data_IF_290849170775
#
_entry.id   IF_290849170775
#
_cell.length_a   1.000
_cell.length_b   1.000
_cell.length_c   1.000
_cell.angle_alpha   90.00
_cell.angle_beta   90.00
_cell.angle_gamma   90.00
#
_symmetry.space_group_name_H-M   'P 1'
#
loop_
_entity.id
_entity.type
_entity.pdbx_description
1 polymer ?
#
# COMPACT_ATOMS: atom_id res chain seq x y z
N UNK A 1 1.95 12.23 2.93
CA UNK A 1 1.23 11.20 3.78
C UNK A 1 2.31 10.69 4.52
N UNK A 2 1.75 10.01 5.55
CA UNK A 2 2.48 9.28 6.84
C UNK A 2 2.74 7.45 6.21
N UNK A 3 3.94 7.21 6.78
CA UNK A 3 3.88 5.79 6.29
C UNK A 3 4.69 5.22 8.10
N UNK A 4 4.01 4.22 8.28
CA UNK A 4 4.42 3.12 9.27
C UNK A 4 4.69 1.69 8.91
N UNK A 5 5.70 1.31 9.40
CA UNK A 5 5.87 -0.13 8.99
C UNK A 5 7.26 0.06 7.79
N UNK A 6 7.71 0.79 7.34
CA UNK A 6 8.38 0.74 6.34
C UNK A 6 9.78 0.26 6.47
N UNK A 7 10.34 0.45 8.05
CA UNK A 7 11.39 0.19 8.05
C UNK A 7 11.73 -2.08 7.84
N UNK A 8 10.13 -2.40 8.93
CA UNK A 8 9.72 -3.79 8.71
C UNK A 8 9.74 -4.16 7.63
N UNK A 9 9.40 -3.31 6.29
CA UNK A 9 9.23 -3.52 4.67
C UNK A 9 10.63 -3.89 4.36
N UNK A 10 11.16 -2.85 4.57
CA UNK A 10 13.01 -2.70 4.25
C UNK A 10 14.26 -3.55 4.47
N UNK A 11 13.66 -4.01 6.00
CA UNK A 11 14.42 -5.25 6.72
C UNK A 11 13.76 -6.81 6.23
N UNK A 12 11.94 -6.86 5.42
CA UNK A 12 11.81 -8.18 5.07
C UNK A 12 12.30 -7.97 3.43
N UNK A 13 12.79 -7.10 2.84
CA UNK A 13 13.43 -7.43 1.52
C UNK A 13 14.95 -7.52 1.44
N UNK A 14 15.62 -7.75 2.96
CA UNK A 14 16.78 -8.53 2.68
C UNK A 14 16.88 -10.24 2.95
N UNK A 15 15.65 -10.41 2.64
CA UNK A 15 14.87 -11.87 2.75
C UNK A 15 14.69 -12.44 1.09
N UNK A 16 15.03 -13.57 0.64
CA UNK A 16 15.24 -14.14 -0.66
C UNK A 16 13.67 -14.19 -0.90
N UNK A 17 12.47 -14.32 -0.21
CA UNK A 17 10.83 -14.32 -0.32
C UNK A 17 10.51 -13.68 0.98
N UNK A 18 9.27 -12.66 1.03
CA UNK A 18 8.79 -11.90 1.94
C UNK A 18 7.42 -11.95 1.28
N UNK A 19 6.68 -11.86 2.47
CA UNK A 19 5.55 -11.24 2.34
C UNK A 19 5.12 -10.04 3.67
N UNK A 20 3.92 -8.96 3.41
CA UNK A 20 3.68 -8.10 4.44
C UNK A 20 2.09 -7.71 3.65
N UNK A 21 1.58 -7.36 4.73
CA UNK A 21 0.11 -6.34 5.00
C UNK A 21 0.54 -4.85 4.82
N UNK A 22 -0.98 -4.15 4.17
CA UNK A 22 -0.74 -2.79 4.66
C UNK A 22 -2.15 -2.41 4.41
N UNK A 23 -2.28 -1.41 5.46
CA UNK A 23 -4.09 -0.95 5.09
C UNK A 23 -3.36 0.72 4.83
N UNK A 24 -4.27 1.51 4.02
CA UNK A 24 -3.48 2.74 3.25
C UNK A 24 -5.03 3.53 3.10
N UNK A 25 -4.78 4.67 2.46
CA UNK A 25 -5.94 5.22 2.12
C UNK A 25 -5.44 7.03 1.99
N UNK A 26 -5.78 8.14 1.87
CA UNK A 26 -5.54 9.27 1.47
C UNK A 26 -4.20 9.59 2.37
N UNK A 27 -4.62 9.67 3.60
CA UNK A 27 -3.58 10.34 5.02
C UNK A 27 -2.16 9.55 4.94
N UNK A 28 -2.15 8.19 4.74
CA UNK A 28 -0.69 7.35 4.71
C UNK A 28 -1.22 6.12 4.71
N UNK A 29 -0.07 5.06 5.02
CA UNK A 29 0.26 3.80 5.23
C UNK A 29 0.43 3.11 6.30
N UNK A 30 0.05 1.81 6.56
CA UNK A 30 0.41 0.96 7.81
C UNK A 30 0.87 -0.20 7.05
N UNK A 31 2.21 -0.61 7.41
CA UNK A 31 2.38 -1.83 6.98
C UNK A 31 2.84 -2.79 7.58
N UNK A 32 2.34 -3.79 8.11
CA UNK A 32 2.28 -4.67 9.19
C UNK A 32 2.68 -6.91 8.78
N UNK A 33 3.23 -7.22 9.61
CA UNK A 33 3.15 -9.02 9.25
C UNK A 33 1.83 -9.33 9.26
N UNK A 34 2.13 -10.77 8.00
CA UNK A 34 0.91 -11.37 7.51
C UNK A 34 0.15 -12.27 8.29
N UNK A 35 0.52 -12.14 9.73
CA UNK A 35 0.23 -13.15 10.85
C UNK A 35 -1.12 -11.73 11.57
N UNK A 36 -1.15 -10.48 11.25
CA UNK A 36 -2.21 -9.75 11.75
C UNK A 36 -2.68 -9.53 10.85
N UNK A 37 -4.01 -9.89 11.05
CA UNK A 37 -5.31 -8.99 10.58
C UNK A 37 -5.55 -7.59 10.13
N UNK A 38 -6.15 -7.12 8.91
CA UNK A 38 -6.16 -5.93 8.53
C UNK A 38 -7.19 -5.04 9.62
N UNK A 39 -8.41 -5.44 9.88
CA UNK A 39 -9.03 -4.93 10.79
C UNK A 39 -8.54 -4.78 12.30
N UNK A 40 -7.44 -5.31 12.59
CA UNK A 40 -6.30 -4.83 13.50
C UNK A 40 -5.57 -3.93 13.81
N UNK A 41 -5.45 -3.35 12.14
CA UNK A 41 -4.20 -2.70 12.21
C UNK A 41 -5.22 -0.90 11.50
N UNK A 42 -4.98 -0.21 12.45
CA UNK A 42 -5.36 0.95 12.63
C UNK A 42 -4.39 2.13 12.68
N UNK A 43 -4.24 3.05 11.74
CA UNK A 43 -3.37 4.70 12.35
C UNK A 43 -3.86 5.76 11.92
N UNK A 44 -3.49 7.06 12.23
CA UNK A 44 -3.84 8.14 12.11
C UNK A 44 -4.91 8.64 10.78
N UNK A 45 -6.31 8.78 10.98
CA UNK A 45 -7.20 8.40 9.91
C UNK A 45 -7.28 7.56 9.04
N UNK A 46 -7.00 6.30 9.60
CA UNK A 46 -6.98 4.72 8.69
C UNK A 46 -7.70 3.95 9.70
N UNK A 47 -8.79 3.44 9.32
CA UNK A 47 -9.37 1.99 9.71
C UNK A 47 -10.02 1.14 8.56
N UNK A 48 -9.09 -0.07 8.28
CA UNK A 48 -9.87 -0.95 7.73
C UNK A 48 -10.14 -1.65 8.47
N UNK A 49 -12.29 -2.08 7.93
CA UNK A 49 -12.99 -2.34 8.42
C UNK A 49 -13.78 -3.77 7.59
N UNK A 50 -13.86 -4.73 7.68
CA UNK A 50 -14.52 -5.66 7.10
C UNK A 50 -16.06 -5.26 6.28
N UNK A 51 -16.19 -6.03 5.05
CA UNK A 51 -17.07 -5.36 4.37
C UNK A 51 -17.83 -4.11 3.96
N UNK A 52 -16.44 -3.75 3.83
CA UNK A 52 -15.90 -1.82 3.01
C UNK A 52 -16.23 -1.12 4.00
N UNK A 53 -16.57 -1.32 5.56
CA UNK A 53 -17.13 -0.14 6.27
C UNK A 53 -15.85 1.07 6.95
N UNK A 54 -14.88 0.64 6.68
CA UNK A 54 -13.54 1.31 6.87
C UNK A 54 -13.46 2.03 5.77
N UNK A 55 -12.44 2.97 5.59
CA UNK A 55 -11.93 3.90 4.85
C UNK A 55 -10.71 3.95 4.34
N UNK A 56 -10.61 2.78 4.35
CA UNK A 56 -9.07 2.51 4.13
C UNK A 56 -9.40 1.06 2.86
N UNK A 57 -8.01 1.22 2.48
CA UNK A 57 -7.65 -0.05 1.04
C UNK A 57 -7.15 -1.23 1.96
N UNK A 58 -6.98 -2.60 1.52
CA UNK A 58 -5.65 -3.21 1.96
C UNK A 58 -5.46 -3.95 0.51
N UNK A 59 -3.83 -4.28 0.71
CA UNK A 59 -3.24 -5.06 0.36
C UNK A 59 -2.17 -5.77 0.88
N UNK A 60 -1.34 -6.59 -0.22
CA UNK A 60 -0.36 -7.91 0.19
C UNK A 60 0.58 -7.21 -0.62
N UNK A 61 2.03 -7.08 -0.03
CA UNK A 61 3.37 -7.01 -0.33
C UNK A 61 3.94 -8.35 -0.51
N UNK A 62 4.61 -8.04 -1.87
CA UNK A 62 5.49 -9.68 -2.12
C UNK A 62 6.97 -8.57 -2.80
N UNK A 63 7.96 -9.38 -2.94
CA UNK A 63 8.87 -9.08 -3.94
C UNK A 63 8.31 -8.21 -5.34
N UNK A 64 8.88 -7.29 -5.28
CA UNK A 64 8.49 -6.48 -6.93
C UNK A 64 6.96 -6.06 -6.97
N UNK A 65 6.20 -6.10 -5.77
CA UNK A 65 4.54 -6.14 -6.03
C UNK A 65 3.80 -5.57 -5.09
N UNK A 66 2.93 -4.60 -4.97
CA UNK A 66 1.68 -4.62 -4.71
C UNK A 66 -0.17 -5.25 -5.05
N UNK A 67 -0.19 -6.15 -4.07
CA UNK A 67 -1.94 -6.38 -4.71
C UNK A 67 -3.00 -5.50 -3.69
N UNK A 68 -3.59 -4.87 -4.54
CA UNK A 68 -4.71 -4.36 -3.44
C UNK A 68 -5.75 -4.92 -3.61
N UNK A 69 -6.95 -5.12 -2.37
CA UNK A 69 -8.25 -5.78 -2.91
C UNK A 69 -8.99 -4.75 -3.11
N UNK A 70 -9.77 -5.13 -3.90
CA UNK A 70 -11.11 -4.67 -3.79
C UNK A 70 -11.45 -3.59 -3.09
N UNK A 71 -12.53 -2.86 -3.31
CA UNK A 71 -12.98 -1.96 -2.10
C UNK A 71 -13.94 -0.92 -3.27
N UNK A 72 -15.19 -0.80 -2.78
CA UNK A 72 -16.48 -0.32 -3.28
C UNK A 72 -16.59 1.22 -3.30
N UNK A 73 -15.72 2.13 -2.66
CA UNK A 73 -15.61 3.58 -2.38
C UNK A 73 -14.26 3.95 -3.05
N UNK A 74 -13.79 3.07 -3.73
CA UNK A 74 -12.47 3.22 -4.31
C UNK A 74 -12.19 2.91 -5.60
N UNK A 75 -12.81 4.02 -6.44
CA UNK A 75 -12.77 3.76 -7.56
C UNK A 75 -11.37 3.42 -7.96
N UNK A 76 -10.80 2.99 -9.35
CA UNK A 76 -9.64 2.98 -10.16
C UNK A 76 -8.63 3.92 -9.74
N UNK A 77 -9.66 5.19 -10.15
CA UNK A 77 -8.95 6.68 -10.59
C UNK A 77 -8.21 7.03 -8.94
N UNK A 78 -9.01 7.09 -7.89
CA UNK A 78 -9.11 6.90 -6.71
C UNK A 78 -7.51 6.00 -6.01
N UNK A 79 -7.82 5.41 -6.58
CA UNK A 79 -6.91 4.13 -5.37
C UNK A 79 -5.29 4.78 -7.10
N UNK A 80 -5.37 5.32 -7.89
CA UNK A 80 -4.06 4.90 -8.54
C UNK A 80 -3.53 6.73 -8.16
N UNK A 81 -4.30 7.73 -7.76
CA UNK A 81 -4.12 9.05 -7.10
C UNK A 81 -3.20 8.63 -5.72
N UNK A 82 -3.92 7.86 -5.07
CA UNK A 82 -3.72 7.22 -3.68
C UNK A 82 -1.98 6.61 -3.63
N UNK A 83 -2.08 5.80 -4.75
CA UNK A 83 -0.71 5.00 -4.73
C UNK A 83 0.36 5.61 -5.46
N UNK A 84 0.13 6.71 -6.37
CA UNK A 84 1.03 7.52 -6.64
C UNK A 84 1.64 8.75 -5.38
N UNK A 85 0.94 9.26 -4.59
CA UNK A 85 1.49 10.05 -3.72
C UNK A 85 1.78 9.13 -2.34
N UNK A 86 1.57 7.71 -1.86
CA UNK A 86 2.03 6.62 -1.63
C UNK A 86 3.99 6.04 -1.89
N UNK A 87 3.87 5.99 -3.52
CA UNK A 87 4.84 5.72 -3.53
C UNK A 87 6.08 7.07 -3.90
N UNK A 88 5.55 7.88 -4.23
CA UNK A 88 6.54 9.06 -3.96
C UNK A 88 6.98 9.55 -2.55
N UNK A 89 6.85 8.72 -1.37
CA UNK A 89 6.96 8.97 0.18
C UNK A 89 8.61 8.30 -0.03
N UNK A 90 9.55 9.12 0.82
CA UNK A 90 10.67 9.14 0.90
C UNK A 90 10.69 7.09 1.67
N UNK A 91 9.66 6.91 2.66
CA UNK A 91 9.81 5.58 3.32
C UNK A 91 9.36 4.39 2.21
N UNK A 92 8.91 5.16 1.17
CA UNK A 92 8.65 3.59 0.17
C UNK A 92 9.27 4.01 -1.09
N UNK A 93 10.20 4.60 -1.42
CA UNK A 93 11.56 5.00 -2.53
C UNK A 93 11.75 3.64 -2.98
N UNK A 94 12.14 2.93 -1.85
CA UNK A 94 12.86 1.78 -2.43
C UNK A 94 11.99 0.35 -2.88
N UNK A 95 10.79 0.92 -3.07
CA UNK A 95 9.78 0.27 -3.74
C UNK A 95 9.16 0.45 -4.94
N UNK A 96 10.44 1.64 -5.92
CA UNK A 96 10.37 1.83 -6.90
C UNK A 96 10.56 0.65 -8.29
N UNK A 97 9.68 1.04 -9.45
CA UNK A 97 9.38 0.33 -10.47
C UNK A 97 8.82 -1.40 -9.97
N UNK A 98 8.08 -1.35 -8.69
CA UNK A 98 7.53 -2.46 -8.06
C UNK A 98 6.11 -2.28 -9.32
N UNK A 99 5.50 -3.46 -9.38
CA UNK A 99 4.21 -3.78 -9.94
C UNK A 99 3.24 -3.47 -9.14
N UNK A 100 1.81 -2.78 -9.69
CA UNK A 100 1.06 -2.33 -8.37
C UNK A 100 -0.39 -2.91 -9.34
N UNK A 101 -1.02 -3.72 -8.38
CA UNK A 101 -2.22 -4.30 -9.18
C UNK A 101 -3.40 -4.29 -8.61
N UNK A 102 -4.41 -3.93 -9.22
CA UNK A 102 -5.99 -4.00 -7.99
C UNK A 102 -6.96 -4.62 -9.31
N UNK A 103 -7.80 -5.29 -8.18
CA UNK A 103 -8.70 -5.88 -9.46
C UNK A 103 -8.10 -6.98 -10.15
N UNK A 104 -7.20 -7.37 -9.98
CA UNK A 104 -6.09 -8.69 -10.70
C UNK A 104 -5.98 -7.54 -12.26
N UNK A 105 -5.66 -6.37 -12.05
CA UNK A 105 -4.83 -5.46 -13.34
C UNK A 105 -4.37 -4.97 -12.94
N UNK A 106 -2.71 -4.57 -13.43
CA UNK A 106 -2.00 -3.77 -13.66
C UNK A 106 -2.39 -2.28 -13.70
N UNK A 107 -2.25 -1.96 -12.64
CA UNK A 107 -2.32 -0.41 -12.42
C UNK A 107 -1.17 0.50 -13.28
N UNK A 108 -1.45 1.17 -14.14
CA UNK A 108 -0.74 2.03 -15.03
C UNK A 108 0.05 3.49 -13.59
N UNK A 109 0.78 2.91 -12.93
CA UNK A 109 1.02 4.29 -11.69
C UNK A 109 2.79 5.06 -12.69
N UNK A 110 2.59 6.11 -13.49
CA UNK A 110 3.77 6.65 -14.39
C UNK A 110 3.72 7.71 -12.45
N UNK A 111 4.64 7.33 -12.34
CA UNK A 111 5.61 8.59 -11.56
C UNK A 111 5.95 9.42 -12.41
N UNK A 112 5.69 10.92 -11.97
CA UNK A 112 6.02 11.41 -13.14
C UNK A 112 7.37 12.40 -12.10
N UNK A 113 8.42 11.88 -12.54
CA UNK A 113 9.71 12.26 -11.96
C UNK A 113 9.45 14.19 -11.77
N UNK A 114 9.06 14.04 -10.80
CA UNK A 114 9.63 15.86 -10.27
C UNK A 114 10.91 16.00 -11.00
N UNK A 115 10.63 17.11 -11.93
CA UNK A 115 12.41 17.96 -12.59
C UNK A 115 12.97 18.62 -11.17
N UNK A 116 14.48 17.98 -11.04
CA UNK A 116 15.35 17.99 -10.38
C UNK A 116 15.67 19.67 -9.62
#
# INVERSE_FOLDING_TARGET
MYVAGADYLQFLMTKKSFSAKMVFNENGAVIFPVDSQHSKTKGPGISYEDGYAGNALAAMLAPGRIEIRYHQDFPEARVVSIVKKLVATPELSFTDGWEVMYQARKLVVVLEKSPS
#
